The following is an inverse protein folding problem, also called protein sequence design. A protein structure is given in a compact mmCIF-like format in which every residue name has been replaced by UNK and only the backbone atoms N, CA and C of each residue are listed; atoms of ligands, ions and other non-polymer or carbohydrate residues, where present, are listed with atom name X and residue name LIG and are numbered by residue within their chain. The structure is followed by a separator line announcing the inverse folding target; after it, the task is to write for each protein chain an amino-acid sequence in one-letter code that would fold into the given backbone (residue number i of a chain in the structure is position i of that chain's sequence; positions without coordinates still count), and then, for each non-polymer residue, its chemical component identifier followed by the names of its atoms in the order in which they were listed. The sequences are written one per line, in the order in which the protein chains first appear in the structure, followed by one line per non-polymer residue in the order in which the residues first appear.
data_IF_015419477344
#
_entry.id   IF_015419477344
#
_cell.length_a   1.000
_cell.length_b   1.000
_cell.length_c   1.000
_cell.angle_alpha   90.00
_cell.angle_beta   90.00
_cell.angle_gamma   90.00
#
_symmetry.space_group_name_H-M   'P 1'
#
loop_
_entity.id
_entity.type
_entity.pdbx_description
1 polymer ?
#
# COMPACT_ATOMS: atom_id res chain seq x y z
N UNK A 1 -2.45 -9.82 20.37
CA UNK A 1 -1.80 -8.51 19.47
C UNK A 1 -2.03 -9.28 17.99
N UNK A 2 -2.87 -9.14 17.89
CA UNK A 2 -2.85 -9.59 15.84
C UNK A 2 -2.32 -8.27 14.74
N UNK A 3 -0.97 -8.65 14.59
CA UNK A 3 -0.13 -8.02 13.96
C UNK A 3 -1.85 -7.43 12.45
N UNK A 4 -1.82 -6.37 12.02
CA UNK A 4 -1.99 -5.44 10.87
C UNK A 4 -1.95 -6.14 10.25
N UNK A 5 -2.78 -7.34 9.48
CA UNK A 5 -2.79 -8.08 8.19
C UNK A 5 -3.59 -7.20 7.18
N UNK A 6 -2.87 -5.99 7.02
CA UNK A 6 -3.65 -5.32 6.03
C UNK A 6 -2.95 -5.27 4.60
N UNK A 7 -3.08 -4.69 3.67
CA UNK A 7 -2.82 -5.06 1.94
C UNK A 7 -2.16 -3.30 1.89
N UNK A 8 -0.48 -3.51 1.87
CA UNK A 8 0.23 -3.05 1.56
C UNK A 8 1.13 -3.56 0.44
N UNK A 9 1.33 -2.26 -0.55
CA UNK A 9 2.18 -2.26 -1.81
C UNK A 9 3.43 -1.79 -1.52
N UNK A 10 4.61 -1.81 -2.33
CA UNK A 10 5.95 -1.15 -2.20
C UNK A 10 6.22 -0.45 -3.70
N UNK A 11 6.01 0.59 -4.63
CA UNK A 11 6.40 0.23 -6.13
C UNK A 11 7.70 1.15 -5.87
N UNK A 12 8.50 0.95 -6.57
CA UNK A 12 10.26 1.29 -6.84
C UNK A 12 10.28 1.95 -8.05
N UNK A 13 11.12 2.86 -7.71
CA UNK A 13 11.42 3.72 -9.24
C UNK A 13 10.31 4.88 -9.92
N UNK A 14 9.12 5.22 -9.39
CA UNK A 14 8.06 5.57 -9.96
C UNK A 14 7.11 7.21 -8.97
N UNK A 15 6.66 7.38 -9.69
CA UNK A 15 5.81 8.35 -9.00
C UNK A 15 4.44 8.96 -9.56
N UNK A 16 3.67 9.74 -8.82
CA UNK A 16 2.22 9.88 -9.46
C UNK A 16 2.25 10.42 -10.58
N UNK A 17 2.92 11.23 -11.20
CA UNK A 17 3.30 11.36 -12.58
C UNK A 17 3.30 10.63 -13.53
N UNK A 18 3.70 9.27 -13.03
CA UNK A 18 2.95 8.18 -14.37
C UNK A 18 1.95 7.52 -14.72
N UNK A 19 1.22 7.62 -15.40
CA UNK A 19 0.28 7.06 -16.20
C UNK A 19 -0.80 6.28 -15.48
N UNK A 20 0.62 4.93 -15.42
CA UNK A 20 0.53 3.29 -14.45
C UNK A 20 0.10 3.37 -13.64
N UNK A 21 1.19 4.15 -12.63
CA UNK A 21 0.53 4.63 -11.03
C UNK A 21 -0.77 5.01 -10.72
N UNK A 22 -0.85 6.23 -11.91
CA UNK A 22 -2.29 6.50 -11.30
C UNK A 22 -3.52 5.91 -11.79
N UNK A 23 -3.57 5.01 -12.90
CA UNK A 23 -4.56 3.60 -13.42
C UNK A 23 -4.74 2.70 -12.32
N UNK A 24 -3.30 1.87 -11.66
CA UNK A 24 -3.21 1.09 -10.73
C UNK A 24 -4.17 1.81 -9.53
N UNK A 25 -3.77 2.84 -9.09
CA UNK A 25 -4.39 3.51 -7.83
C UNK A 25 -5.92 3.83 -7.73
N UNK A 26 -6.35 4.15 -9.28
CA UNK A 26 -7.66 4.23 -9.65
C UNK A 26 -8.10 2.39 -9.70
N UNK A 27 -7.44 1.50 -9.92
CA UNK A 27 -8.16 0.23 -9.59
C UNK A 27 -7.89 -0.36 -8.47
N UNK A 28 -7.33 -0.11 -7.65
CA UNK A 28 -7.45 0.04 -6.23
C UNK A 28 -8.82 0.29 -5.71
N UNK A 29 -8.78 1.91 -6.11
CA UNK A 29 -9.91 2.35 -5.43
C UNK A 29 -11.18 2.17 -5.73
N UNK A 30 -11.29 1.41 -7.49
CA UNK A 30 -12.42 0.88 -7.42
C UNK A 30 -12.86 -0.51 -6.89
N UNK A 31 -11.90 -1.03 -6.63
CA UNK A 31 -11.90 -2.86 -5.97
C UNK A 31 -11.61 -2.60 -4.21
N UNK A 32 -11.81 -1.23 -4.01
CA UNK A 32 -11.28 -1.17 -2.29
C UNK A 32 -12.14 -0.31 -1.66
N UNK A 33 -13.33 0.53 -2.60
CA UNK A 33 -14.17 1.50 -2.50
C UNK A 33 -13.15 3.47 -2.57
N UNK A 34 -13.91 4.62 -2.51
CA UNK A 34 -13.36 5.53 -2.24
C UNK A 34 -12.75 6.04 -0.94
N UNK A 35 -11.75 6.36 -0.61
CA UNK A 35 -11.86 6.96 0.66
C UNK A 35 -10.40 5.61 0.93
N UNK A 36 -10.19 4.33 1.10
CA UNK A 36 -10.00 3.43 1.41
C UNK A 36 -8.39 3.21 0.99
N UNK A 37 -7.71 4.13 -0.55
CA UNK A 37 -6.82 3.81 -0.77
C UNK A 37 -5.82 5.07 -0.50
N UNK A 38 -4.70 4.78 0.51
CA UNK A 38 -3.55 5.73 0.35
C UNK A 38 -1.81 5.37 -0.17
N UNK A 39 -1.37 6.68 -0.64
CA UNK A 39 -0.22 6.44 -0.92
C UNK A 39 0.59 7.69 -0.09
N UNK A 40 1.75 7.16 -0.33
CA UNK A 40 3.00 8.87 0.22
C UNK A 40 4.31 8.14 -0.43
N UNK A 41 4.87 9.04 -0.43
CA UNK A 41 6.65 8.74 -0.99
C UNK A 41 7.57 7.71 0.25
N UNK A 42 7.76 6.94 -0.25
CA UNK A 42 8.13 5.78 0.09
C UNK A 42 10.18 6.59 0.80
N UNK A 43 10.59 5.59 1.61
CA UNK A 43 11.82 5.91 2.78
C UNK A 43 13.54 6.07 1.42
N UNK A 44 12.78 5.61 0.13
CA UNK A 44 13.73 5.75 -0.72
C UNK A 44 14.21 6.99 -1.63
N UNK A 45 12.77 7.85 -0.98
CA UNK A 45 12.98 8.96 -2.01
C UNK A 45 11.91 9.02 -3.36
N UNK A 46 12.38 7.82 -4.41
CA UNK A 46 11.80 7.53 -5.66
C UNK A 46 10.80 6.73 -5.70
N UNK A 47 10.23 6.24 -4.94
CA UNK A 47 8.90 5.42 -5.03
C UNK A 47 7.37 5.53 -3.88
N UNK A 48 6.71 4.80 -4.17
CA UNK A 48 5.55 4.96 -3.17
C UNK A 48 5.29 3.56 -2.74
N UNK A 49 5.05 3.97 -1.10
CA UNK A 49 4.20 2.81 -0.66
C UNK A 49 2.75 3.26 -0.38
N UNK A 50 2.24 2.02 -0.73
CA UNK A 50 0.36 2.27 -0.87
C UNK A 50 -0.39 1.45 0.43
N UNK A 51 -0.95 1.33 1.24
CA UNK A 51 -1.79 0.87 2.05
C UNK A 51 -3.49 0.99 1.89
N UNK A 52 -3.75 -0.12 1.74
CA UNK A 52 -5.81 -0.39 1.61
C UNK A 52 -6.38 0.06 3.28
N UNK A 53 -6.82 0.88 3.79
CA UNK A 53 -6.97 1.62 5.40
C UNK A 53 -8.08 2.51 4.88
N UNK A 54 -8.80 2.36 6.01
CA UNK A 54 -9.61 3.21 6.67
C UNK A 54 -9.39 4.46 7.47
N UNK A 55 -9.38 5.41 7.44
CA UNK A 55 -9.19 6.82 8.21
C UNK A 55 -9.64 6.33 9.68
N UNK A 56 -8.94 6.63 10.41
CA UNK A 56 -10.09 6.73 12.10
C UNK A 56 -9.61 7.76 12.63
N UNK A 57 -10.51 8.28 13.90
CA UNK A 57 -9.82 9.09 14.75
C UNK A 57 -10.02 8.37 16.34
N UNK A 58 -8.94 8.53 16.98
CA UNK A 58 -8.89 8.09 17.59
C UNK A 58 -9.84 9.42 19.08
N UNK A 59 -10.56 9.14 19.59
CA UNK A 59 -11.94 9.82 20.41
C UNK A 59 -10.94 10.29 21.32
N UNK A 60 -9.91 9.69 22.27
CA UNK A 60 -9.29 10.64 23.15
C UNK A 60 -8.06 11.43 22.85
N UNK A 61 -7.35 11.40 21.83
CA UNK A 61 -6.11 12.17 21.57
C UNK A 61 -6.73 12.93 20.03
N UNK A 62 -7.81 12.57 19.52
CA UNK A 62 -8.04 13.16 18.27
C UNK A 62 -6.88 13.04 17.20
N UNK A 63 -5.95 12.19 17.80
CA UNK A 63 -5.15 11.61 16.21
C UNK A 63 -5.62 11.13 15.64
N UNK A 64 -5.61 11.39 14.08
CA UNK A 64 -5.91 10.68 12.88
C UNK A 64 -5.05 9.72 12.25
N UNK A 65 -5.40 8.26 12.11
CA UNK A 65 -4.57 7.15 11.80
C UNK A 65 -5.09 6.54 10.77
N UNK A 66 -4.32 5.64 9.67
CA UNK A 66 -4.87 4.99 8.65
C UNK A 66 -4.97 3.73 9.03
N UNK A 67 -5.97 3.30 9.64
CA UNK A 67 -6.44 2.11 9.93
C UNK A 67 -6.13 0.82 8.84
N UNK A 68 -5.40 -0.17 8.60
CA UNK A 68 -5.23 -1.22 8.06
C UNK A 68 -6.69 -2.02 7.60
N UNK A 69 -7.09 -2.08 6.40
CA UNK A 69 -8.40 -2.98 6.58
C UNK A 69 -8.04 -4.51 6.68
N UNK A 70 -8.20 -5.45 7.66
CA UNK A 70 -7.75 -6.85 7.48
C UNK A 70 -7.80 -7.34 6.16
N UNK A 71 -7.27 -8.72 5.80
CA UNK A 71 -7.02 -9.33 4.66
C UNK A 71 -6.05 -10.49 4.89
N UNK A 72 -6.73 -11.65 4.73
CA UNK A 72 -5.73 -13.16 4.27
C UNK A 72 -4.75 -12.38 3.98
N UNK A 73 -3.66 -13.77 4.00
CA UNK A 73 -2.55 -13.37 3.46
C UNK A 73 -2.36 -13.81 2.05
N UNK A 74 -3.31 -14.88 1.82
CA UNK A 74 -3.45 -15.58 0.41
C UNK A 74 -3.69 -14.30 -0.48
N UNK A 75 -5.01 -13.52 -0.33
CA UNK A 75 -5.56 -12.28 -1.20
C UNK A 75 -4.40 -11.54 -1.52
N UNK A 76 -3.50 -10.86 -0.11
CA UNK A 76 -2.37 -10.26 -0.04
C UNK A 76 -1.57 -10.05 -1.11
N UNK A 77 -1.12 -11.65 -1.22
CA UNK A 77 -0.28 -12.02 -2.10
C UNK A 77 -0.83 -12.25 -3.60
N UNK A 78 -2.40 -12.12 -3.58
CA UNK A 78 -2.79 -12.41 -4.80
C UNK A 78 -2.99 -10.75 -5.54
N UNK A 79 -3.17 -9.91 -4.70
CA UNK A 79 -3.20 -8.57 -5.18
C UNK A 79 -1.66 -8.03 -5.56
N UNK A 80 -0.75 -8.47 -4.67
CA UNK A 80 0.49 -8.37 -5.02
C UNK A 80 1.41 -8.99 -6.40
N UNK A 81 0.78 -10.27 -6.49
CA UNK A 81 1.38 -11.13 -7.95
C UNK A 81 0.59 -10.01 -9.09
N UNK A 82 -0.78 -9.45 -8.92
CA UNK A 82 -1.55 -8.84 -10.19
C UNK A 82 -0.71 -7.66 -10.52
N UNK A 83 -0.48 -6.55 -9.21
CA UNK A 83 0.96 -5.99 -8.98
C UNK A 83 2.04 -5.70 -9.73
N UNK A 84 3.15 -6.96 -9.47
CA UNK A 84 4.16 -7.40 -10.15
C UNK A 84 4.27 -8.19 -11.58
N UNK A 85 3.08 -7.94 -12.43
CA UNK A 85 2.97 -8.18 -13.55
C UNK A 85 2.19 -7.08 -14.30
N UNK A 86 2.56 -7.33 -15.76
CA UNK A 86 1.86 -6.69 -16.68
C UNK A 86 -0.26 -7.02 -16.35
N UNK A 87 -0.40 -5.46 -16.80
CA UNK A 87 -0.05 -4.17 -17.42
C UNK A 87 0.51 -3.26 -16.49
N UNK A 88 0.58 -3.69 -14.84
CA UNK A 88 1.09 -2.57 -13.78
C UNK A 88 2.67 -2.71 -13.76
N UNK A 89 3.20 -4.05 -13.52
CA UNK A 89 4.78 -3.96 -13.15
C UNK A 89 5.18 -3.34 -12.37
N UNK A 90 4.30 -2.98 -11.17
CA UNK A 90 4.87 -1.38 -10.18
C UNK A 90 5.44 -2.05 -8.91
N UNK A 91 4.73 -3.51 -8.32
CA UNK A 91 5.46 -4.59 -7.30
C UNK A 91 6.93 -4.27 -6.85
N UNK A 92 7.63 -4.09 -6.02
CA UNK A 92 8.54 -4.49 -5.38
C UNK A 92 8.97 -6.59 -5.79
N UNK A 93 9.73 -6.59 -6.91
CA UNK A 93 10.04 -8.23 -7.08
C UNK A 93 10.51 -8.78 -5.93
N UNK A 94 11.88 -8.61 -5.01
CA UNK A 94 12.35 -8.99 -3.61
C UNK A 94 11.31 -8.70 -2.59
N UNK A 95 10.52 -7.16 -2.76
CA UNK A 95 9.49 -7.85 -1.53
C UNK A 95 8.78 -8.85 -1.53
N UNK A 96 7.97 -9.24 -2.94
CA UNK A 96 6.89 -9.99 -3.27
C UNK A 96 7.93 -11.56 -3.15
N UNK A 97 8.95 -11.99 -3.21
CA UNK A 97 9.57 -13.18 -3.15
C UNK A 97 9.47 -13.20 -1.33
N UNK A 98 9.92 -12.42 -0.83
CA UNK A 98 10.44 -11.97 0.82
C UNK A 98 8.82 -12.47 1.92
N UNK A 99 7.68 -11.93 1.12
CA UNK A 99 6.40 -11.90 1.72
C UNK A 99 5.68 -13.21 1.49
N UNK A 100 6.24 -13.48 0.36
CA UNK A 100 5.50 -15.09 -0.29
C UNK A 100 6.66 -16.38 0.74
N UNK A 101 7.61 -16.06 1.17
CA UNK A 101 8.24 -17.15 2.06
C UNK A 101 7.53 -16.79 3.32
N UNK A 102 7.28 -15.19 3.98
CA UNK A 102 7.03 -15.28 5.08
C UNK A 102 5.55 -15.72 5.53
N UNK A 103 4.55 -15.38 4.34
CA UNK A 103 3.35 -16.52 4.55
C UNK A 103 3.77 -17.76 4.56
N UNK A 104 4.47 -18.69 3.98
CA UNK A 104 4.59 -20.28 4.30
C UNK A 104 4.85 -20.57 5.79
N UNK A 105 5.77 -19.19 6.16
CA UNK A 105 6.00 -19.28 7.72
C UNK A 105 4.98 -18.80 8.60
N UNK A 106 3.96 -18.57 8.32
CA UNK A 106 3.20 -18.00 8.83
C UNK A 106 3.60 -16.82 9.51
N UNK A 107 3.85 -15.63 9.15
CA UNK A 107 4.48 -14.41 9.90
C UNK A 107 4.32 -13.64 8.67
N UNK A 108 3.68 -11.97 9.34
CA UNK A 108 3.34 -10.84 8.71
C UNK A 108 3.81 -10.58 7.47
N UNK A 109 3.12 -10.00 6.77
CA UNK A 109 3.22 -9.99 5.14
C UNK A 109 2.71 -8.20 4.64
N UNK A 110 2.30 -7.25 5.87
CA UNK A 110 1.73 -6.60 5.04
C UNK A 110 3.19 -5.07 5.47
N UNK A 111 4.05 -5.70 5.49
CA UNK A 111 5.43 -4.33 6.07
C UNK A 111 5.25 -3.74 4.93
N UNK A 112 5.59 -2.41 5.15
CA UNK A 112 6.61 -1.28 4.78
C UNK A 112 7.56 -0.74 5.33
N UNK A 113 8.72 0.48 4.97
CA UNK A 113 9.71 0.76 5.70
C UNK A 113 9.18 2.32 6.12
N UNK A 114 9.31 2.51 7.10
CA UNK A 114 8.93 4.32 7.61
C UNK A 114 10.82 4.91 7.43
N UNK A 115 11.43 3.83 8.01
CA UNK A 115 12.24 4.48 8.26
C UNK A 115 14.02 3.50 7.33
N UNK A 116 14.69 4.08 6.36
CA UNK A 116 15.76 3.10 6.23
C UNK A 116 16.72 4.50 5.27
N UNK A 117 17.98 4.02 6.00
CA UNK A 117 19.04 4.99 5.46
C UNK A 117 18.82 6.73 6.00
N UNK A 118 18.56 6.56 7.21
CA UNK A 118 18.16 7.87 7.49
C UNK A 118 16.84 9.06 6.91
N UNK A 119 16.56 8.37 5.91
CA UNK A 119 15.41 8.69 5.05
C UNK A 119 14.01 8.18 5.82
N UNK A 120 13.19 9.33 6.08
CA UNK A 120 11.81 8.92 6.57
C UNK A 120 10.83 9.05 5.00
N UNK A 121 9.86 8.06 5.49
CA UNK A 121 8.40 8.32 4.35
C UNK A 121 7.76 9.61 4.77
N UNK A 122 7.01 9.94 3.35
CA UNK A 122 6.54 11.04 3.70
C UNK A 122 5.00 10.70 4.35
N UNK A 123 4.37 12.23 4.24
CA UNK A 123 2.87 12.21 5.39
C UNK A 123 2.05 10.92 4.04
N UNK A 124 0.73 10.24 4.33
CA UNK A 124 -0.22 9.68 3.96
C UNK A 124 -1.37 10.61 3.21
N UNK A 125 -1.26 10.26 1.70
CA UNK A 125 -2.40 11.07 0.81
C UNK A 125 -3.48 10.00 0.36
N UNK A 126 -4.47 10.41 0.61
CA UNK A 126 -5.59 9.73 -0.19
C UNK A 126 -5.81 9.83 -1.82
N UNK A 127 -5.79 8.59 -2.10
CA UNK A 127 -6.14 9.01 -3.54
C UNK A 127 -7.71 8.85 -3.63
N UNK A 128 -7.97 10.01 -4.06
CA UNK A 128 -9.33 9.92 -4.93
C UNK A 128 -9.25 10.86 -6.46
N UNK A 129 -10.02 9.67 -6.83
CA UNK A 129 -10.39 9.79 -8.40
C UNK A 129 -11.39 11.27 -8.17
N UNK A 130 -11.74 12.30 -9.14
CA UNK A 130 -12.95 13.20 -9.63
C UNK A 130 -13.33 12.32 -10.22
N UNK A 131 -14.89 12.11 -9.75
CA UNK A 131 -15.86 11.65 -10.52
C UNK A 131 -16.24 13.01 -11.34
N UNK A 132 -15.52 12.52 -12.65
CA UNK A 132 -16.25 14.25 -13.50
C UNK A 132 -18.13 14.34 -13.12
N UNK A 133 -18.23 15.50 -12.90
CA UNK A 133 -19.70 15.45 -12.91
C UNK A 133 -20.15 16.28 -14.29
#
# INVERSE_FOLDING_TARGET
MSSPNGLTFDWDDVGLEDKTVQEALSWLNFNFGQGNVWYRLSSSGDGLHIIIGRMVIDPKTLHRYIEPIPMAAEDQISYRKKMAKDPWNLECRGRFISDTARKLGGRNTSRIFIVKNENISGDWNCWITETMV
#
